data_IF_336959470945
#
_entry.id   IF_336959470945
#
_cell.length_a   1.000
_cell.length_b   1.000
_cell.length_c   1.000
_cell.angle_alpha   90.00
_cell.angle_beta   90.00
_cell.angle_gamma   90.00
#
_symmetry.space_group_name_H-M   'P 1'
#
loop_
_entity.id
_entity.type
_entity.pdbx_description
1 polymer ?
#
# COMPACT_ATOMS: atom_id res chain seq x y z
N UNK A 1 -14.58 -20.61 0.96
CA UNK A 1 -14.79 -19.68 1.31
C UNK A 1 -14.18 -19.16 0.47
N UNK A 2 -14.63 -17.68 0.24
CA UNK A 2 -13.86 -16.75 -0.38
C UNK A 2 -12.40 -16.18 -0.15
N UNK A 3 -11.32 -15.52 -0.87
CA UNK A 3 -10.47 -15.24 -0.18
C UNK A 3 -10.37 -13.56 0.60
N UNK A 4 -9.55 -13.54 1.71
CA UNK A 4 -9.99 -12.10 2.46
C UNK A 4 -8.94 -11.42 2.10
N UNK A 5 -8.81 -10.05 2.11
CA UNK A 5 -7.82 -9.27 2.29
C UNK A 5 -8.45 -8.02 2.82
N UNK A 6 -7.04 -7.39 3.46
CA UNK A 6 -7.37 -6.48 4.91
C UNK A 6 -6.34 -5.19 3.73
N UNK A 7 -7.22 -4.44 3.23
CA UNK A 7 -6.23 -3.18 2.86
C UNK A 7 -6.68 -1.88 3.97
N UNK A 8 -5.53 -1.02 4.21
CA UNK A 8 -5.43 0.06 4.74
C UNK A 8 -5.00 1.19 4.30
N UNK A 9 -5.80 2.35 4.31
CA UNK A 9 -5.94 3.23 3.31
C UNK A 9 -6.84 2.82 2.11
N UNK A 10 -7.56 2.44 2.70
CA UNK A 10 -8.39 1.53 1.28
C UNK A 10 -9.93 1.93 0.82
N UNK A 11 -10.16 3.07 1.58
CA UNK A 11 -11.27 4.13 1.03
C UNK A 11 -11.01 5.45 -0.16
N UNK A 12 -9.74 5.53 -0.67
CA UNK A 12 -9.15 6.20 -1.47
C UNK A 12 -8.02 5.99 -2.02
N UNK A 13 -7.85 6.55 -3.20
CA UNK A 13 -6.44 6.56 -4.35
C UNK A 13 -5.74 5.00 -4.68
N UNK A 14 -4.88 4.87 -4.39
CA UNK A 14 -4.70 3.74 -4.78
C UNK A 14 -5.40 2.44 -3.90
N UNK A 15 -5.49 2.63 -2.53
CA UNK A 15 -6.41 2.05 -1.83
C UNK A 15 -7.51 1.77 -1.95
N UNK A 16 -8.61 2.48 -2.91
CA UNK A 16 -9.89 2.08 -3.17
C UNK A 16 -9.69 1.58 -4.24
N UNK A 17 -8.60 1.87 -5.54
CA UNK A 17 -8.92 0.95 -6.59
C UNK A 17 -8.31 -0.39 -6.37
N UNK A 18 -7.57 -0.83 -5.38
CA UNK A 18 -7.23 -2.13 -4.88
C UNK A 18 -8.99 -2.35 -4.14
N UNK A 19 -9.51 -1.92 -3.61
CA UNK A 19 -10.34 -2.68 -2.44
C UNK A 19 -11.54 -2.51 -3.53
N UNK A 20 -11.51 -2.43 -4.83
CA UNK A 20 -12.54 -2.56 -6.19
C UNK A 20 -12.46 -3.51 -7.09
N UNK A 21 -11.01 -3.70 -6.95
CA UNK A 21 -10.16 -5.03 -8.20
C UNK A 21 -10.53 -6.22 -7.47
N UNK A 22 -10.23 -5.90 -5.84
CA UNK A 22 -10.23 -7.21 -4.98
C UNK A 22 -11.94 -7.88 -5.19
N UNK A 23 -12.62 -6.84 -4.75
CA UNK A 23 -14.29 -7.52 -4.88
C UNK A 23 -14.07 -7.77 -6.16
N UNK A 24 -14.17 -7.22 -7.33
CA UNK A 24 -14.47 -7.51 -8.78
C UNK A 24 -13.60 -8.90 -9.00
N UNK A 25 -12.75 -9.16 -8.66
CA UNK A 25 -12.17 -10.82 -8.48
C UNK A 25 -12.68 -12.29 -7.29
N UNK A 26 -13.98 -11.69 -6.81
CA UNK A 26 -14.38 -12.49 -5.71
C UNK A 26 -13.98 -13.17 -4.47
N UNK A 27 -13.17 -11.60 -3.77
CA UNK A 27 -12.80 -11.57 -2.54
C UNK A 27 -13.34 -11.12 -1.91
N UNK A 28 -13.56 -11.54 -0.55
CA UNK A 28 -13.92 -10.47 0.78
C UNK A 28 -13.02 -9.26 1.12
N UNK A 29 -13.39 -8.01 1.17
CA UNK A 29 -12.62 -6.68 1.17
C UNK A 29 -12.94 -6.37 2.71
N UNK A 30 -11.84 -5.83 3.58
CA UNK A 30 -11.67 -5.05 4.63
C UNK A 30 -11.15 -3.75 4.48
N UNK A 31 -12.16 -3.45 4.28
CA UNK A 31 -11.15 -1.46 4.49
C UNK A 31 -10.85 -1.01 5.71
N UNK A 32 -9.53 -0.36 5.98
CA UNK A 32 -9.18 0.16 6.70
C UNK A 32 -8.76 1.44 6.79
N UNK A 33 -9.74 2.33 7.07
CA UNK A 33 -8.49 4.02 6.88
C UNK A 33 -9.22 5.08 7.85
N UNK A 34 -8.45 6.07 8.08
CA UNK A 34 -8.80 7.44 9.41
C UNK A 34 -10.23 8.22 9.16
N UNK A 35 -10.19 8.48 8.09
CA UNK A 35 -11.31 8.93 7.56
C UNK A 35 -12.61 8.28 7.58
N UNK A 36 -13.50 8.03 8.57
CA UNK A 36 -14.41 7.74 9.10
C UNK A 36 -16.12 7.96 7.99
N UNK A 37 -15.81 8.91 7.98
CA UNK A 37 -17.05 9.99 6.72
C UNK A 37 -17.10 9.23 5.46
N UNK A 38 -15.59 9.08 4.60
CA UNK A 38 -15.13 8.93 3.78
C UNK A 38 -15.87 6.94 3.75
N UNK A 39 -15.07 6.43 4.82
CA UNK A 39 -15.09 4.82 4.64
C UNK A 39 -16.84 4.60 4.94
N UNK A 40 -17.65 5.18 5.28
CA UNK A 40 -18.91 4.87 5.51
C UNK A 40 -19.56 4.70 3.95
N UNK A 41 -19.29 6.14 3.52
CA UNK A 41 -20.30 6.18 1.80
C UNK A 41 -19.49 5.62 0.75
N UNK A 42 -18.21 4.96 0.63
CA UNK A 42 -17.39 3.93 0.01
C UNK A 42 -18.11 2.14 0.85
N UNK A 43 -17.95 2.16 1.66
CA UNK A 43 -18.54 0.87 1.91
C UNK A 43 -20.00 0.85 1.62
N UNK A 44 -21.19 2.09 2.05
CA UNK A 44 -22.31 1.86 1.29
C UNK A 44 -22.47 1.39 -0.24
N UNK A 45 -21.35 2.17 -1.12
CA UNK A 45 -21.19 1.63 -2.43
C UNK A 45 -20.85 0.48 -2.71
N UNK A 46 -19.68 0.20 -2.52
CA UNK A 46 -19.39 -1.16 -2.86
C UNK A 46 -20.19 -2.04 -2.17
N UNK A 47 -20.75 -2.25 -1.31
CA UNK A 47 -21.38 -3.14 -0.49
C UNK A 47 -23.18 -3.29 -1.26
N UNK A 48 -23.58 -1.99 -1.98
CA UNK A 48 -24.44 -2.26 -3.01
C UNK A 48 -23.86 -2.60 -4.87
N UNK A 49 -23.14 -2.83 -4.92
CA UNK A 49 -22.33 -3.30 -5.91
C UNK A 49 -22.00 -4.48 -6.07
N UNK A 50 -21.04 -4.57 -4.72
CA UNK A 50 -20.56 -6.40 -4.35
C UNK A 50 -21.02 -7.47 -3.75
N UNK A 51 -22.33 -6.60 -2.48
CA UNK A 51 -23.10 -7.82 -1.75
C UNK A 51 -21.96 -7.17 -0.48
N UNK A 52 -23.00 -6.97 0.73
CA UNK A 52 -22.92 -6.47 1.88
C UNK A 52 -21.93 -7.56 2.58
N UNK A 53 -21.93 -8.86 2.14
CA UNK A 53 -21.62 -9.63 2.81
C UNK A 53 -20.25 -10.09 2.72
N UNK A 54 -19.40 -9.18 1.68
CA UNK A 54 -17.96 -9.28 0.78
C UNK A 54 -17.33 -8.37 1.35
N UNK A 55 -18.03 -7.00 1.65
CA UNK A 55 -17.45 -5.64 2.14
C UNK A 55 -17.51 -5.63 3.34
N UNK A 56 -16.11 -5.31 3.92
CA UNK A 56 -16.19 -4.29 5.45
C UNK A 56 -15.55 -3.42 5.44
N UNK A 57 -16.12 -2.30 6.15
CA UNK A 57 -14.93 -0.97 6.78
C UNK A 57 -15.13 -1.10 7.88
N UNK A 58 -13.65 -0.77 8.95
CA UNK A 58 -13.35 -0.37 9.79
C UNK A 58 -12.36 0.99 9.91
N UNK A 59 -12.80 1.97 10.71
CA UNK A 59 -12.43 3.21 11.26
C UNK A 59 -10.80 2.56 11.78
N UNK A 60 -9.72 3.02 11.32
CA UNK A 60 -8.85 2.40 11.74
C UNK A 60 -7.28 3.70 11.67
N UNK A 61 -7.09 4.03 12.69
CA UNK A 61 -5.18 4.85 13.01
C UNK A 61 -4.40 3.51 12.89
N UNK A 62 -4.00 3.33 11.62
CA UNK A 62 -2.74 2.28 11.45
C UNK A 62 -1.32 2.41 11.99
N UNK A 63 -1.56 3.57 12.71
CA UNK A 63 -0.11 4.60 13.75
C UNK A 63 -0.59 4.00 15.60
N UNK A 64 -0.95 3.65 15.56
CA UNK A 64 -2.19 3.20 17.14
C UNK A 64 -2.30 1.42 17.12
N UNK A 65 -1.23 0.53 17.95
CA UNK A 65 -1.60 -0.86 18.15
C UNK A 65 -2.87 -1.03 18.25
N UNK A 66 -3.72 -0.21 19.51
CA UNK A 66 -5.21 -1.03 19.69
C UNK A 66 -6.23 -0.90 18.77
N UNK A 67 -5.96 0.58 18.07
CA UNK A 67 -6.42 0.50 16.60
C UNK A 67 -6.52 -0.47 15.81
N UNK A 68 -5.15 -1.20 15.59
CA UNK A 68 -4.78 -1.67 14.67
C UNK A 68 -5.26 -3.28 15.29
N UNK A 69 -4.96 -3.76 16.61
CA UNK A 69 -6.14 -4.88 17.30
C UNK A 69 -7.46 -4.98 16.89
N UNK A 70 -7.71 -4.05 17.09
CA UNK A 70 -9.44 -3.84 17.05
C UNK A 70 -9.91 -4.26 15.58
N UNK A 71 -8.74 -3.67 14.73
CA UNK A 71 -9.53 -4.28 13.02
C UNK A 71 -9.15 -5.50 12.41
N UNK A 72 -7.85 -6.49 13.53
CA UNK A 72 -7.55 -7.67 13.10
C UNK A 72 -8.85 -8.24 13.46
N UNK A 73 -9.41 -8.08 15.01
CA UNK A 73 -10.64 -8.84 15.29
C UNK A 73 -11.49 -8.96 14.68
N UNK A 74 -12.10 -7.53 14.75
CA UNK A 74 -13.25 -7.33 13.54
C UNK A 74 -13.18 -8.10 12.20
N UNK A 75 -11.94 -7.82 11.38
CA UNK A 75 -11.70 -8.81 10.24
C UNK A 75 -11.88 -10.66 10.21
N UNK A 76 -11.34 -11.27 11.67
CA UNK A 76 -11.93 -12.45 11.56
C UNK A 76 -12.74 -12.64 12.56
N UNK A 77 -13.75 -11.66 13.03
CA UNK A 77 -15.48 -12.18 13.32
C UNK A 77 -15.61 -12.17 12.22
N UNK A 78 -15.73 -11.24 11.06
CA UNK A 78 -16.94 -11.34 9.93
C UNK A 78 -16.34 -12.22 9.13
N UNK A 79 -15.12 -12.63 8.72
CA UNK A 79 -14.44 -13.35 7.93
C UNK A 79 -14.22 -14.78 8.04
N UNK A 80 -13.72 -14.77 9.29
CA UNK A 80 -12.73 -15.63 9.58
C UNK A 80 -11.22 -15.83 9.53
N UNK A 81 -10.91 -15.80 8.29
CA UNK A 81 -9.57 -15.29 7.87
C UNK A 81 -9.13 -14.63 7.30
N UNK A 82 -7.61 -14.37 7.13
CA UNK A 82 -7.22 -12.79 6.18
C UNK A 82 -6.12 -13.93 5.42
N UNK A 83 -6.48 -13.73 4.23
CA UNK A 83 -5.22 -14.11 3.40
C UNK A 83 -4.14 -13.29 2.62
N UNK A 84 -4.51 -11.91 2.75
CA UNK A 84 -4.05 -10.96 2.08
C UNK A 84 -3.81 -9.92 2.92
N UNK A 85 -2.91 -9.00 3.43
CA UNK A 85 -2.55 -8.01 4.00
C UNK A 85 -1.77 -7.26 3.19
N UNK A 86 -2.99 -5.54 2.86
CA UNK A 86 -2.12 -4.65 1.88
C UNK A 86 -1.89 -3.30 2.53
N UNK A 87 -0.60 -3.18 3.30
CA UNK A 87 -0.36 -2.11 3.69
C UNK A 87 -0.49 -0.79 2.98
N UNK A 88 -1.08 -0.33 2.92
CA UNK A 88 -1.39 1.04 1.39
C UNK A 88 -1.34 2.21 1.93
N UNK A 89 -2.10 2.29 3.43
CA UNK A 89 -2.16 3.62 4.32
C UNK A 89 -0.57 4.38 4.29
N UNK A 90 -0.86 5.58 3.92
CA UNK A 90 0.93 6.48 4.18
C UNK A 90 0.70 7.92 4.05
N UNK A 91 1.35 8.43 4.54
CA UNK A 91 1.06 10.10 4.61
C UNK A 91 2.55 10.98 3.97
N UNK A 92 2.38 12.05 2.45
CA UNK A 92 3.48 12.77 2.54
C UNK A 92 3.49 13.82 3.08
N UNK A 93 5.21 14.21 3.05
CA UNK A 93 6.04 15.54 3.61
C UNK A 93 7.08 16.02 3.30
N UNK A 94 7.03 17.19 2.93
CA UNK A 94 7.90 18.02 2.54
C UNK A 94 9.14 18.70 3.37
N UNK A 95 10.07 18.74 2.98
CA UNK A 95 11.21 19.60 3.82
C UNK A 95 12.48 18.44 3.86
N UNK A 96 13.50 19.61 3.57
CA UNK A 96 14.93 19.13 3.89
C UNK A 96 14.74 18.89 5.67
N UNK A 97 15.68 17.88 5.79
CA UNK A 97 16.17 17.26 7.47
C UNK A 97 16.23 17.96 8.11
N UNK A 98 16.98 19.47 7.80
CA UNK A 98 17.15 20.71 8.87
C UNK A 98 16.07 21.41 9.18
N UNK A 99 14.89 21.33 7.96
CA UNK A 99 13.50 21.86 8.11
C UNK A 99 12.78 21.31 8.91
N UNK A 100 12.38 20.30 9.36
CA UNK A 100 11.39 19.49 9.17
C UNK A 100 11.57 19.16 10.51
N UNK A 101 10.24 19.77 11.18
CA UNK A 101 9.56 19.31 13.04
C UNK A 101 9.16 17.99 13.15
N UNK A 102 10.08 17.88 14.40
CA UNK A 102 9.79 16.39 14.69
C UNK A 102 8.93 15.11 14.82
N UNK A 103 8.03 16.40 15.49
CA UNK A 103 6.40 16.06 15.13
C UNK A 103 6.13 15.26 13.76
N UNK A 104 6.53 16.33 12.49
CA UNK A 104 6.24 15.84 11.49
C UNK A 104 6.68 13.91 10.78
N UNK A 105 8.58 14.50 11.74
CA UNK A 105 9.03 13.13 11.32
C UNK A 105 8.42 12.31 11.95
N UNK A 106 8.24 11.87 13.14
CA UNK A 106 7.58 11.10 13.98
C UNK A 106 6.38 10.20 13.44
N UNK A 107 5.25 11.27 12.64
CA UNK A 107 3.92 11.01 12.59
C UNK A 107 4.14 10.21 10.88
N UNK A 108 5.29 10.73 9.71
CA UNK A 108 5.54 10.27 8.52
C UNK A 108 5.98 8.62 9.39
N UNK A 109 6.90 8.69 10.10
CA UNK A 109 7.27 6.86 10.13
C UNK A 109 6.74 6.57 11.53
N UNK A 110 5.58 6.61 11.79
CA UNK A 110 5.13 6.16 12.47
C UNK A 110 3.62 5.33 11.59
N UNK A 111 2.96 6.77 10.49
CA UNK A 111 2.20 6.35 9.92
C UNK A 111 2.64 5.11 8.39
N UNK A 112 4.08 5.31 7.74
CA UNK A 112 4.73 5.00 6.57
C UNK A 112 5.40 3.32 7.12
N UNK A 113 5.69 3.40 8.29
CA UNK A 113 6.84 2.52 8.68
C UNK A 113 6.28 1.31 9.81
N UNK A 114 5.57 1.88 10.90
CA UNK A 114 5.47 1.56 11.94
C UNK A 114 3.93 0.43 11.66
N UNK A 115 3.14 1.12 10.95
CA UNK A 115 2.03 0.77 11.06
C UNK A 115 2.35 -0.51 10.08
N UNK A 116 3.34 -1.21 9.62
CA UNK A 116 3.46 -2.56 8.91
C UNK A 116 4.19 -3.26 9.76
N UNK A 117 4.99 -2.59 10.87
CA UNK A 117 5.12 -3.54 12.30
C UNK A 117 3.50 -4.07 13.11
N UNK A 118 2.57 -3.21 12.97
CA UNK A 118 1.50 -3.15 13.56
C UNK A 118 1.20 -4.28 12.98
N UNK A 119 0.38 -4.37 11.57
CA UNK A 119 -0.21 -4.92 10.79
C UNK A 119 0.01 -6.46 10.77
N UNK A 120 1.49 -6.70 10.67
CA UNK A 120 1.94 -7.52 10.65
C UNK A 120 2.08 -8.42 11.77
N UNK A 121 2.49 -7.88 13.46
CA UNK A 121 1.94 -8.20 14.44
C UNK A 121 0.40 -9.07 14.52
N UNK A 122 -0.47 -8.52 14.33
CA UNK A 122 -1.63 -8.56 14.36
C UNK A 122 -2.29 -9.84 13.64
N UNK A 123 -1.46 -9.90 12.11
CA UNK A 123 -2.12 -10.65 11.27
C UNK A 123 -1.25 -11.88 10.86
N UNK A 124 0.03 -11.61 10.94
CA UNK A 124 0.87 -12.88 10.66
C UNK A 124 0.84 -14.53 11.42
N UNK A 125 0.29 -13.91 13.57
CA UNK A 125 0.56 -15.49 13.65
C UNK A 125 -0.65 -16.55 12.77
N UNK A 126 -2.03 -15.84 12.75
CA UNK A 126 -2.91 -16.72 11.79
C UNK A 126 -2.33 -17.23 10.86
N UNK A 127 -1.50 -16.27 9.90
CA UNK A 127 -1.14 -17.13 8.56
C UNK A 127 0.10 -18.12 8.89
N UNK A 128 0.79 -18.10 9.71
CA UNK A 128 1.60 -18.79 10.43
C UNK A 128 0.73 -20.40 10.99
N UNK A 129 -0.18 -19.99 11.68
CA UNK A 129 -0.55 -21.19 11.82
C UNK A 129 -1.63 -22.29 10.44
N UNK A 130 -2.13 -21.08 9.70
CA UNK A 130 -2.63 -21.81 8.39
C UNK A 130 -1.40 -22.26 7.34
N UNK A 131 -0.48 -21.35 7.20
CA UNK A 131 1.18 -22.18 6.73
C UNK A 131 0.55 -21.28 5.31
N UNK A 132 -0.04 -20.33 5.33
CA UNK A 132 -0.18 -19.22 4.08
C UNK A 132 -0.87 -18.12 3.97
N UNK A 133 -0.35 -16.88 3.34
CA UNK A 133 -0.70 -15.70 3.36
C UNK A 133 0.24 -14.90 2.42
N UNK A 134 -0.41 -13.90 2.25
CA UNK A 134 0.66 -12.66 1.49
C UNK A 134 0.51 -11.27 1.90
N UNK A 135 1.85 -10.46 2.14
CA UNK A 135 1.69 -9.06 2.51
C UNK A 135 1.70 -8.56 1.14
N UNK A 136 1.10 -7.17 0.94
CA UNK A 136 2.04 -6.66 0.18
C UNK A 136 2.01 -4.61 0.55
N UNK A 137 3.13 -3.98 0.59
CA UNK A 137 2.78 -2.93 1.34
C UNK A 137 3.48 -1.83 -0.29
N UNK A 138 2.96 -0.60 0.34
CA UNK A 138 2.83 0.25 -0.84
C UNK A 138 4.20 1.08 -0.22
N UNK A 139 5.47 0.61 -0.90
CA UNK A 139 6.51 1.43 -0.58
C UNK A 139 6.65 2.41 -1.68
N UNK A 140 7.42 3.12 -2.15
CA UNK A 140 7.85 4.03 -3.33
C UNK A 140 8.69 4.09 -4.05
N UNK A 141 8.81 4.52 -5.57
CA UNK A 141 10.67 4.78 -6.10
C UNK A 141 11.34 5.64 -5.38
N UNK A 142 10.58 6.76 -4.63
CA UNK A 142 11.62 7.48 -3.62
C UNK A 142 12.33 6.62 -2.55
N UNK A 143 11.56 5.35 -2.00
CA UNK A 143 12.56 4.37 -1.27
C UNK A 143 13.68 3.53 -2.10
N UNK A 144 13.87 3.84 -3.00
CA UNK A 144 15.13 3.07 -4.38
C UNK A 144 15.74 4.25 -4.52
N UNK A 145 15.49 5.25 -4.89
CA UNK A 145 16.08 6.64 -4.89
C UNK A 145 15.71 7.94 -4.22
N UNK A 146 16.86 8.61 -4.60
CA UNK A 146 16.33 10.20 -3.56
C UNK A 146 15.48 11.47 -4.27
N UNK A 147 14.93 11.94 -3.67
CA UNK A 147 14.13 13.16 -4.17
C UNK A 147 14.41 14.16 -3.40
N UNK A 148 14.13 15.50 -4.24
CA UNK A 148 14.71 16.70 -3.60
C UNK A 148 13.40 17.18 -2.31
N UNK A 149 13.78 17.39 -1.36
CA UNK A 149 13.08 17.88 -0.35
C UNK A 149 11.51 16.67 0.04
N UNK A 150 12.23 15.78 -0.10
CA UNK A 150 11.54 14.55 0.77
C UNK A 150 11.56 13.49 1.45
N UNK A 151 13.20 14.40 2.59
CA UNK A 151 13.75 13.59 3.04
C UNK A 151 13.34 12.46 3.79
N UNK A 152 12.29 12.93 5.10
CA UNK A 152 11.42 12.17 5.68
C UNK A 152 10.68 10.66 4.90
N UNK A 153 10.04 11.30 4.06
CA UNK A 153 9.13 10.21 2.94
C UNK A 153 10.56 9.10 2.37
N UNK A 154 11.92 9.80 1.86
CA UNK A 154 12.90 8.80 1.51
C UNK A 154 12.85 8.13 2.54
N UNK A 155 13.45 8.30 3.81
CA UNK A 155 14.36 7.70 4.80
C UNK A 155 13.07 6.87 5.17
N UNK A 156 11.52 6.93 5.13
CA UNK A 156 10.56 5.63 5.65
C UNK A 156 9.96 4.82 4.33
N UNK A 157 10.24 4.99 3.02
CA UNK A 157 9.97 4.41 1.90
C UNK A 157 11.17 3.51 1.68
N UNK A 158 12.46 4.27 1.91
CA UNK A 158 13.18 3.54 2.15
C UNK A 158 13.90 2.41 3.17
N UNK A 159 13.11 2.46 4.25
CA UNK A 159 13.03 1.60 5.61
C UNK A 159 11.94 0.70 5.04
N UNK A 160 11.08 0.61 4.57
CA UNK A 160 9.72 -0.21 3.73
C UNK A 160 10.88 -1.01 2.71
N UNK A 161 11.22 0.01 1.98
CA UNK A 161 12.13 -0.92 0.68
C UNK A 161 13.06 -2.41 1.11
N UNK A 162 13.62 -2.16 2.25
CA UNK A 162 14.67 -2.89 3.03
C UNK A 162 14.01 -3.78 3.89
N UNK A 163 12.73 -3.24 4.73
CA UNK A 163 12.31 -4.51 5.42
C UNK A 163 11.58 -5.62 5.25
N UNK A 164 10.99 -5.40 3.56
CA UNK A 164 10.50 -6.35 2.50
C UNK A 164 10.86 -7.76 2.87
N UNK A 165 12.39 -7.48 2.76
CA UNK A 165 13.76 -8.68 2.50
C UNK A 165 13.46 -9.16 3.98
N UNK A 166 13.71 -8.63 4.84
CA UNK A 166 13.84 -9.55 6.38
C UNK A 166 12.79 -10.28 6.60
N UNK A 167 11.17 -9.37 6.36
CA UNK A 167 10.19 -10.31 6.57
C UNK A 167 9.99 -11.51 5.71
N UNK A 168 10.24 -11.77 4.21
CA UNK A 168 10.40 -12.45 3.34
C UNK A 168 11.21 -13.85 3.80
N UNK A 169 12.45 -13.49 4.50
CA UNK A 169 13.45 -14.38 4.94
C UNK A 169 12.72 -14.78 6.43
N UNK A 170 11.77 -14.06 7.10
CA UNK A 170 11.52 -14.74 8.39
C UNK A 170 10.26 -15.91 7.98
N UNK A 171 9.11 -15.34 7.22
CA UNK A 171 8.10 -15.48 7.07
C UNK A 171 7.83 -16.80 5.94
N UNK A 172 8.83 -16.63 4.85
CA UNK A 172 8.87 -17.74 3.90
C UNK A 172 8.63 -19.16 4.20
N UNK A 173 9.44 -19.67 5.66
CA UNK A 173 9.43 -21.53 5.74
C UNK A 173 7.90 -21.50 6.46
N UNK A 174 7.11 -20.83 6.14
CA UNK A 174 5.82 -20.66 7.13
C UNK A 174 4.52 -20.82 5.53
N UNK A 175 5.19 -20.48 4.04
CA UNK A 175 4.53 -20.62 3.03
C UNK A 175 3.95 -19.02 3.02
N UNK A 176 4.55 -17.98 4.21
CA UNK A 176 4.00 -16.68 3.25
C UNK A 176 4.92 -15.67 2.78
N UNK A 177 4.35 -15.00 1.89
CA UNK A 177 4.93 -14.11 0.91
C UNK A 177 4.91 -12.83 1.07
N UNK A 178 6.12 -11.85 1.11
CA UNK A 178 5.96 -10.34 1.30
C UNK A 178 6.62 -10.09 0.49
N UNK A 179 5.83 -8.93 -0.49
CA UNK A 179 6.74 -8.24 -1.26
C UNK A 179 6.08 -6.77 -1.02
N UNK A 180 6.55 -5.41 -1.85
CA UNK A 180 6.89 -3.98 -2.15
C UNK A 180 5.86 -4.24 -3.57
N UNK A 181 5.08 -3.20 -3.72
CA UNK A 181 5.15 -2.27 -4.77
C UNK A 181 5.43 -0.86 -4.81
N UNK A 182 6.20 -0.68 -5.40
CA UNK A 182 6.64 1.16 -5.26
C UNK A 182 6.43 2.21 -6.91
N UNK A 183 5.29 2.56 -6.41
CA UNK A 183 4.39 3.45 -7.04
C UNK A 183 5.64 4.13 -7.49
N UNK A 184 5.27 4.96 -8.49
CA UNK A 184 5.95 6.54 -9.53
C UNK A 184 5.02 7.31 -8.85
N UNK A 185 5.03 8.60 -9.77
CA UNK A 185 3.90 9.52 -9.40
C UNK A 185 2.50 9.01 -10.17
N UNK A 186 1.53 8.47 -9.10
CA UNK A 186 0.39 8.05 -9.30
C UNK A 186 -1.09 9.37 -9.44
N UNK A 187 -1.84 9.50 -10.49
CA UNK A 187 -3.03 10.29 -10.19
C UNK A 187 -4.03 9.93 -9.51
N UNK A 188 -3.70 9.58 -7.83
CA UNK A 188 -4.30 9.81 -6.84
C UNK A 188 -4.83 11.52 -6.53
N UNK A 189 -6.22 11.54 -5.50
CA UNK A 189 -6.27 12.35 -5.09
C UNK A 189 -5.63 13.53 -4.69
N UNK A 190 -4.13 13.35 -3.86
CA UNK A 190 -2.98 13.28 -3.16
C UNK A 190 -2.20 14.48 -4.82
N UNK A 191 -2.13 13.72 -5.39
CA UNK A 191 -1.27 14.29 -6.49
C UNK A 191 -1.95 15.47 -7.58
N UNK A 192 -3.24 14.75 -7.40
CA UNK A 192 -4.18 15.68 -8.65
C UNK A 192 -4.00 17.22 -7.90
N UNK A 193 -3.62 17.45 -6.81
CA UNK A 193 -3.97 18.47 -5.78
C UNK A 193 -2.28 19.66 -6.53
N UNK A 194 -1.42 19.08 -7.08
CA UNK A 194 -0.36 19.69 -8.00
C UNK A 194 -1.00 20.61 -9.44
N UNK A 195 -0.35 21.60 -9.33
CA UNK A 195 -0.70 22.02 -10.59
C UNK A 195 -0.88 21.24 -11.91
N UNK A 196 -1.31 21.82 -12.95
CA UNK A 196 -1.65 21.11 -13.75
C UNK A 196 -0.31 20.97 -14.99
N UNK A 197 0.73 22.25 -14.98
CA UNK A 197 1.73 22.03 -15.57
C UNK A 197 2.87 20.87 -14.85
N UNK A 198 3.05 20.41 -13.54
CA UNK A 198 3.16 20.00 -12.69
C UNK A 198 3.53 18.34 -12.90
N UNK A 199 1.98 18.20 -13.31
CA UNK A 199 1.43 16.95 -13.45
C UNK A 199 1.94 16.66 -15.20
N UNK A 200 1.80 17.61 -16.19
CA UNK A 200 2.62 17.33 -17.54
C UNK A 200 4.26 16.95 -17.67
N UNK A 201 4.95 17.89 -16.62
CA UNK A 201 6.26 17.66 -16.52
C UNK A 201 6.68 16.01 -16.47
N UNK A 202 5.87 15.27 -15.23
CA UNK A 202 5.69 13.98 -14.44
C UNK A 202 5.69 13.13 -15.80
N UNK A 203 4.31 13.57 -16.04
CA UNK A 203 4.30 12.38 -17.53
C UNK A 203 5.05 12.69 -18.87
N UNK A 204 5.88 13.74 -19.25
CA UNK A 204 6.84 13.67 -20.00
C UNK A 204 7.69 13.26 -19.77
N UNK A 205 8.48 13.42 -18.66
CA UNK A 205 9.41 12.62 -18.16
C UNK A 205 9.53 10.87 -17.91
N UNK A 206 8.27 10.80 -17.88
CA UNK A 206 8.00 9.13 -18.12
C UNK A 206 7.95 8.25 -19.13
N UNK A 207 9.13 7.56 -19.41
CA UNK A 207 9.03 7.13 -20.45
C UNK A 207 7.84 6.28 -21.26
N UNK A 208 7.04 6.12 -20.91
CA UNK A 208 5.67 5.97 -21.47
C UNK A 208 4.97 6.90 -21.72
N UNK A 209 5.13 8.09 -21.54
CA UNK A 209 4.68 9.22 -21.85
C UNK A 209 3.35 9.53 -21.03
N UNK A 210 3.26 9.12 -19.79
CA UNK A 210 2.14 8.97 -19.22
C UNK A 210 2.19 8.94 -17.48
N UNK A 211 1.49 9.34 -16.42
CA UNK A 211 1.08 9.05 -15.12
C UNK A 211 0.72 7.56 -14.67
N UNK A 212 1.35 7.06 -13.87
CA UNK A 212 0.31 5.91 -13.23
C UNK A 212 -0.94 5.95 -13.20
N UNK A 213 -1.64 5.16 -13.33
CA UNK A 213 -3.25 5.23 -12.78
C UNK A 213 -3.49 4.05 -11.33
N UNK A 214 -3.89 4.43 -10.45
CA UNK A 214 -4.29 4.18 -9.19
C UNK A 214 -4.50 2.89 -9.55
N UNK A 215 -5.20 2.34 -10.36
CA UNK A 215 -5.69 0.87 -11.22
C UNK A 215 -4.35 0.14 -11.78
N UNK A 216 -3.25 0.80 -11.97
CA UNK A 216 -2.04 0.00 -12.17
C UNK A 216 -1.21 -0.69 -11.16
N UNK A 217 -1.28 0.46 -10.34
CA UNK A 217 -0.91 -0.13 -8.64
C UNK A 217 -1.61 -1.47 -8.30
N UNK A 218 -3.28 -0.82 -8.65
CA UNK A 218 -4.28 -2.36 -7.76
C UNK A 218 -3.77 -3.89 -8.41
N UNK A 219 -3.67 -3.33 -9.69
CA UNK A 219 -3.17 -4.82 -10.36
C UNK A 219 -1.97 -5.15 -10.29
N UNK A 220 -0.91 -4.86 -9.90
CA UNK A 220 0.28 -5.28 -9.19
C UNK A 220 -0.33 -5.77 -7.61
N UNK A 221 -0.37 -5.19 -6.93
CA UNK A 221 -0.76 -5.68 -5.62
C UNK A 221 -1.46 -6.58 -5.40
N UNK A 222 -2.75 -7.02 -6.57
CA UNK A 222 -3.69 -8.18 -6.82
C UNK A 222 -3.16 -9.50 -7.69
N UNK A 223 -1.96 -9.33 -8.55
CA UNK A 223 -0.84 -10.10 -8.86
C UNK A 223 -0.06 -10.64 -7.84
N UNK A 224 0.49 -9.49 -6.50
CA UNK A 224 1.60 -10.35 -5.60
C UNK A 224 0.45 -11.02 -4.52
N UNK A 225 -0.34 -10.59 -4.44
CA UNK A 225 -1.91 -11.28 -3.23
C UNK A 225 -1.99 -12.28 -4.25
N UNK A 226 -2.09 -12.96 -4.75
CA UNK A 226 -2.60 -14.02 -5.72
C UNK A 226 -1.45 -15.32 -6.05
N UNK A 227 -2.05 -16.05 -6.28
CA UNK A 227 -1.17 -17.56 -6.72
C UNK A 227 -0.68 -17.35 -7.98
N UNK A 228 -0.86 -16.62 -9.44
CA UNK A 228 -0.61 -16.25 -9.78
C UNK A 228 1.22 -15.74 -9.84
N UNK A 229 1.48 -15.45 -8.45
CA UNK A 229 2.94 -14.93 -8.03
C UNK A 229 3.62 -15.89 -6.95
N UNK A 230 3.33 -17.09 -6.93
CA UNK A 230 3.50 -18.13 -5.90
C UNK A 230 5.10 -17.87 -5.34
N UNK A 231 6.37 -18.19 -6.53
CA UNK A 231 7.52 -18.43 -6.30
C UNK A 231 8.03 -16.59 -5.98
N UNK A 232 7.46 -15.40 -5.67
CA UNK A 232 7.99 -14.09 -5.73
C UNK A 232 7.75 -13.73 -4.24
N UNK A 233 8.86 -13.54 -4.07
CA UNK A 233 8.63 -12.91 -2.31
C UNK A 233 9.82 -12.05 -1.74
N UNK A 234 10.19 -11.14 -1.25
CA UNK A 234 11.05 -10.23 -0.79
C UNK A 234 11.72 -9.05 -1.66
N UNK A 235 10.46 -9.01 -2.88
CA UNK A 235 10.59 -8.12 -3.88
C UNK A 235 10.26 -6.91 -3.67
N UNK A 236 10.65 -6.15 -4.56
CA UNK A 236 10.47 -4.41 -4.25
C UNK A 236 10.07 -4.24 -5.75
N UNK A 237 8.57 -4.06 -6.51
CA UNK A 237 8.08 -3.69 -7.69
C UNK A 237 7.94 -2.78 -7.93
N UNK A 238 8.68 -1.81 -8.95
CA UNK A 238 8.20 -0.83 -9.45
C UNK A 238 6.95 -0.86 -10.24
N UNK A 239 6.49 0.44 -10.23
CA UNK A 239 4.82 0.83 -11.10
C UNK A 239 5.04 1.99 -11.83
N UNK A 240 5.61 2.87 -12.37
CA UNK A 240 5.99 4.16 -12.41
C UNK A 240 5.71 4.52 -13.89
N UNK A 241 5.71 3.44 -14.60
CA UNK A 241 5.96 3.62 -16.34
C UNK A 241 7.48 4.83 -16.69
N UNK A 242 7.99 3.68 -15.73
CA UNK A 242 9.99 3.52 -16.33
C UNK A 242 9.83 4.94 -15.67
N UNK A 243 9.51 5.92 -14.59
CA UNK A 243 10.01 7.00 -14.27
C UNK A 243 11.07 7.21 -13.50
N UNK A 244 11.27 5.97 -13.16
CA UNK A 244 12.70 5.61 -12.02
C UNK A 244 13.99 5.28 -12.54
N UNK A 245 13.73 4.80 -13.72
CA UNK A 245 14.80 4.00 -14.69
C UNK A 245 16.23 5.29 -14.95
N UNK A 246 15.41 6.14 -15.09
CA UNK A 246 16.16 7.28 -15.94
C UNK A 246 17.40 7.68 -15.02
N UNK A 247 18.75 7.60 -16.37
CA UNK A 247 20.30 7.76 -15.18
C UNK A 247 20.43 8.91 -15.10
N UNK A 248 19.88 9.96 -15.83
CA UNK A 248 20.12 11.67 -16.22
C UNK A 248 21.23 11.90 -16.99
N UNK A 249 21.02 10.99 -17.88
CA UNK A 249 22.04 11.31 -19.29
C UNK A 249 21.59 11.71 -20.41
N UNK A 250 21.88 12.53 -21.06
CA UNK A 250 21.19 13.31 -22.44
C UNK A 250 20.85 12.31 -23.50
N UNK A 251 19.92 12.37 -24.20
CA UNK A 251 19.87 11.26 -25.40
C UNK A 251 20.90 12.26 -26.14
N UNK A 252 21.41 10.64 -26.76
CA UNK A 252 22.44 10.69 -27.49
C UNK A 252 22.35 10.07 -28.67
N UNK A 253 22.37 11.12 -29.64
CA UNK A 253 22.14 11.65 -31.00
C UNK A 253 22.97 10.40 -31.70
#
# INVERSE_FOLDING_TARGET
MNNTVVITGGVSGIGLSASQLFLSRGWNVVMADFNDALGQDVHRKLSTQYGADRVAFHQCDVSDADSVNNLAEAAYQQFGHVDSVINNAGIFAKGAVHELDESTWDRVMATDVKSIFLTTKAFVPDMIERKSGTIVNTASISGLQGDYNMAVYNAAKGAVVNLVRAMALDYGKYGIRVNNVNPGPTLTPMFKSNPESVIDEFAQASPLGRLVEPDDVARTMFFLASDESAPITGENIPVSAGFEIYSGQPVQQ
#
